data_IF_808824545208
#
_entry.id   IF_808824545208
#
_cell.length_a   1.000
_cell.length_b   1.000
_cell.length_c   1.000
_cell.angle_alpha   90.00
_cell.angle_beta   90.00
_cell.angle_gamma   90.00
#
_symmetry.space_group_name_H-M   'P 1'
#
loop_
_entity.id
_entity.type
_entity.pdbx_description
1 polymer ?
#
# COMPACT_ATOMS: atom_id res chain seq x y z
N UNK A 1 3.53 -1.92 8.66
CA UNK A 1 1.95 -2.10 9.60
C UNK A 1 1.01 -1.42 9.23
N UNK A 2 -0.13 -1.90 9.54
CA UNK A 2 -1.24 -1.45 9.29
C UNK A 2 -1.91 -0.33 10.73
N UNK A 3 -2.82 0.85 10.04
CA UNK A 3 -3.07 1.65 10.58
C UNK A 3 -4.64 1.15 10.63
N UNK A 4 -5.47 0.20 10.43
CA UNK A 4 -6.42 0.03 10.17
C UNK A 4 -6.98 -1.22 10.05
N UNK A 5 -8.61 -1.85 10.56
CA UNK A 5 -8.92 -3.44 10.22
C UNK A 5 -9.04 -3.11 8.72
N UNK A 6 -9.58 -4.88 8.36
CA UNK A 6 -9.72 -4.68 7.25
C UNK A 6 -10.84 -4.63 6.66
N UNK A 7 -11.89 -4.60 8.31
CA UNK A 7 -13.43 -4.17 7.69
C UNK A 7 -13.65 -2.57 7.56
N UNK A 8 -12.58 -1.70 8.47
CA UNK A 8 -12.40 -0.67 8.61
C UNK A 8 -11.89 0.10 7.14
N UNK A 9 -11.07 -0.49 6.37
CA UNK A 9 -10.88 -0.21 4.59
C UNK A 9 -11.82 -0.54 3.76
N UNK A 10 -12.44 -1.54 3.93
CA UNK A 10 -14.01 -1.85 3.06
C UNK A 10 -14.96 -1.09 3.15
N UNK A 11 -14.89 0.08 4.51
CA UNK A 11 -16.06 1.17 4.81
C UNK A 11 -15.43 2.53 3.64
N UNK A 12 -14.18 2.44 3.63
CA UNK A 12 -13.23 3.75 2.73
C UNK A 12 -12.71 3.10 1.58
N UNK A 13 -13.22 2.53 1.07
CA UNK A 13 -12.43 1.76 -0.36
C UNK A 13 -13.41 1.06 -0.58
N UNK A 14 -13.32 1.01 -2.11
CA UNK A 14 -13.53 0.57 -3.02
C UNK A 14 -12.64 -0.29 -3.76
N UNK A 15 -12.66 -1.80 -4.16
CA UNK A 15 -11.72 -2.77 -5.05
C UNK A 15 -11.24 -1.73 -6.38
N UNK A 16 -12.58 -1.37 -7.03
CA UNK A 16 -12.07 -0.69 -8.26
C UNK A 16 -11.77 0.96 -7.66
N UNK A 17 -12.09 1.46 -7.34
CA UNK A 17 -11.73 2.82 -6.79
C UNK A 17 -10.01 2.64 -6.37
N UNK A 18 -9.77 1.82 -5.62
CA UNK A 18 -8.04 1.73 -5.85
C UNK A 18 -7.33 1.31 -6.93
N UNK A 19 -8.44 0.32 -7.74
CA UNK A 19 -7.77 -0.15 -9.36
C UNK A 19 -7.20 1.34 -10.09
N UNK A 20 -8.49 1.88 -9.68
CA UNK A 20 -8.70 3.22 -10.72
C UNK A 20 -7.30 4.03 -10.14
N UNK A 21 -7.11 4.08 -8.71
CA UNK A 21 -6.19 5.49 -8.32
C UNK A 21 -4.96 4.58 -8.58
N UNK A 22 -4.58 3.47 -8.89
CA UNK A 22 -3.34 3.12 -8.78
C UNK A 22 -2.91 3.15 -10.31
N UNK A 23 -4.07 2.63 -11.07
CA UNK A 23 -3.89 3.37 -12.73
C UNK A 23 -3.45 4.65 -13.23
N UNK A 24 -4.53 5.15 -12.68
CA UNK A 24 -4.08 6.93 -12.83
C UNK A 24 -2.43 7.28 -12.31
N UNK A 25 -1.85 6.02 -11.38
CA UNK A 25 -0.50 6.77 -10.80
C UNK A 25 0.91 6.13 -11.51
N UNK A 26 0.05 5.23 -12.85
CA UNK A 26 1.03 4.18 -13.36
C UNK A 26 1.23 3.23 -13.10
N UNK A 27 0.60 2.46 -12.04
CA UNK A 27 1.01 1.18 -10.96
C UNK A 27 -0.57 0.64 -11.56
N UNK A 28 -0.14 -0.58 -12.64
CA UNK A 28 -0.83 -1.95 -12.71
C UNK A 28 -1.47 -3.05 -11.25
N UNK A 29 -2.55 -2.95 -11.03
CA UNK A 29 -2.89 -4.26 -10.07
C UNK A 29 -3.08 -5.48 -10.56
N UNK A 30 -3.46 -6.45 -10.53
CA UNK A 30 -4.18 -7.55 -10.69
C UNK A 30 -4.06 -8.44 -9.62
N UNK A 31 -5.43 -9.15 -9.23
CA UNK A 31 -5.77 -9.62 -8.26
C UNK A 31 -6.95 -11.07 -8.23
N UNK A 32 -6.72 -11.78 -7.36
CA UNK A 32 -8.16 -12.70 -7.60
C UNK A 32 -9.83 -11.90 -6.94
N UNK A 33 -9.82 -10.68 -6.52
CA UNK A 33 -11.19 -9.83 -6.01
C UNK A 33 -10.76 -8.92 -5.69
N UNK A 34 -11.87 -7.79 -5.83
CA UNK A 34 -12.03 -6.64 -5.61
C UNK A 34 -12.11 -6.23 -4.12
N UNK A 35 -12.31 -6.95 -3.64
CA UNK A 35 -12.60 -7.16 -1.90
C UNK A 35 -11.08 -7.15 -1.31
N UNK A 36 -10.36 -7.85 -2.12
CA UNK A 36 -8.65 -8.04 -1.32
C UNK A 36 -8.02 -7.17 -1.60
N UNK A 37 -8.10 -6.52 -3.01
CA UNK A 37 -7.37 -5.11 -3.53
C UNK A 37 -7.84 -3.79 -2.43
N UNK A 38 -9.03 -4.20 -1.94
CA UNK A 38 -10.20 -3.12 -1.01
C UNK A 38 -9.41 -2.99 0.06
N UNK A 39 -8.92 -4.39 0.68
CA UNK A 39 -8.49 -4.44 2.26
C UNK A 39 -7.19 -4.17 2.35
N UNK A 40 -6.61 -4.23 0.92
CA UNK A 40 -4.90 -3.79 0.74
C UNK A 40 -4.88 -2.05 0.13
N UNK A 41 -5.80 -1.41 0.49
CA UNK A 41 -5.55 0.07 0.13
C UNK A 41 -4.49 0.33 0.46
N UNK A 42 -3.47 1.53 0.13
CA UNK A 42 -2.67 1.78 0.53
C UNK A 42 -2.33 2.91 1.63
N UNK A 43 -3.83 3.51 1.89
CA UNK A 43 -4.09 3.83 3.09
C UNK A 43 -5.07 3.50 3.83
N UNK A 44 -4.86 2.05 4.13
CA UNK A 44 -4.53 1.02 5.66
C UNK A 44 -3.56 0.59 5.90
N UNK A 45 -2.19 1.36 5.22
CA UNK A 45 -1.38 1.27 6.17
C UNK A 45 -0.05 2.69 6.49
N UNK A 46 0.43 1.86 7.25
CA UNK A 46 1.34 3.29 8.07
C UNK A 46 2.42 4.03 6.53
N UNK A 47 1.99 5.27 6.71
CA UNK A 47 3.45 5.98 5.74
C UNK A 47 5.15 5.36 5.57
N UNK A 48 5.14 4.64 4.76
CA UNK A 48 6.43 3.49 4.62
C UNK A 48 7.76 4.73 4.64
N UNK A 49 7.53 5.95 4.64
CA UNK A 49 8.42 6.64 4.65
C UNK A 49 9.17 7.08 5.87
N UNK A 50 7.76 7.34 6.23
CA UNK A 50 8.24 7.53 8.16
C UNK A 50 8.75 6.48 8.68
N UNK A 51 8.34 5.00 8.48
CA UNK A 51 8.96 4.06 9.42
C UNK A 51 9.98 3.82 9.35
N UNK A 52 10.80 4.57 8.07
CA UNK A 52 12.01 4.21 7.44
C UNK A 52 13.07 5.01 7.83
N UNK A 53 12.20 6.66 8.21
CA UNK A 53 12.97 7.65 8.63
C UNK A 53 13.64 7.20 10.03
N UNK A 54 12.78 6.40 10.58
CA UNK A 54 12.60 6.04 12.01
C UNK A 54 14.17 5.38 12.87
N UNK A 55 13.54 4.23 11.71
CA UNK A 55 14.93 3.51 11.51
C UNK A 55 16.10 3.99 11.47
N UNK A 56 16.06 4.66 10.22
CA UNK A 56 17.10 5.05 9.59
C UNK A 56 17.98 6.21 10.91
N UNK A 57 17.34 7.26 11.23
CA UNK A 57 18.14 7.95 12.16
C UNK A 57 18.41 7.74 13.74
N UNK A 58 17.90 6.27 13.96
CA UNK A 58 17.80 5.59 15.09
C UNK A 58 19.43 4.80 15.12
N UNK A 59 20.02 5.13 13.77
CA UNK A 59 20.69 4.02 13.74
C UNK A 59 20.70 2.42 13.65
N UNK A 60 20.04 2.25 13.28
CA UNK A 60 19.44 0.70 12.94
C UNK A 60 19.76 0.27 11.47
N UNK A 61 19.44 0.73 10.88
CA UNK A 61 19.63 0.17 9.33
C UNK A 61 19.98 1.22 8.38
N UNK A 62 20.47 1.69 7.61
CA UNK A 62 21.20 2.53 6.75
C UNK A 62 19.89 2.76 5.53
N UNK A 63 19.43 3.48 4.79
CA UNK A 63 18.91 3.78 3.93
C UNK A 63 19.54 3.50 2.16
N UNK A 64 19.09 2.69 1.41
CA UNK A 64 19.94 1.87 0.15
C UNK A 64 19.62 2.69 -0.96
N UNK A 65 18.27 2.20 -0.89
CA UNK A 65 17.82 2.79 -2.39
C UNK A 65 15.93 2.38 -2.03
N UNK A 66 15.66 3.16 -2.90
CA UNK A 66 13.88 2.99 -3.37
C UNK A 66 13.57 2.90 -4.45
N UNK A 67 12.49 1.73 -4.26
CA UNK A 67 11.95 1.33 -5.51
C UNK A 67 10.12 1.91 -5.52
N UNK A 68 9.92 1.83 -7.09
CA UNK A 68 8.48 2.37 -6.81
C UNK A 68 7.92 1.02 -8.01
N UNK A 69 6.93 0.46 -7.09
CA UNK A 69 5.80 -0.32 -8.59
C UNK A 69 5.14 0.06 -9.36
N UNK A 70 5.49 -0.65 -10.51
CA UNK A 70 5.44 -0.98 -11.51
C UNK A 70 4.04 -1.71 -11.83
N UNK A 71 4.28 -3.16 -11.35
CA UNK A 71 2.79 -3.91 -11.49
C UNK A 71 2.84 -4.58 -10.14
N UNK A 72 1.61 -5.28 -9.44
CA UNK A 72 1.62 -5.21 -8.27
C UNK A 72 0.51 -6.77 -8.58
N UNK A 73 0.70 -8.20 -8.33
CA UNK A 73 0.26 -9.40 -8.60
C UNK A 73 -0.69 -9.44 -7.11
N UNK A 74 -1.59 -9.69 -6.91
CA UNK A 74 -2.39 -10.35 -5.21
C UNK A 74 -2.90 -11.41 -5.09
N UNK A 75 -2.56 -12.50 -4.59
CA UNK A 75 -3.05 -13.43 -4.24
C UNK A 75 -4.36 -13.27 -3.17
#
# INVERSE_FOLDING_TARGET
GRTMSRVGALKQWTGKGVVDELARRGIIIKGHGLKGIAEEAPGAYKDIDQVIDVVHHAGISSKVARVRPLICVKG
#
